data_IF_643305909784
#
_entry.id   IF_643305909784
#
_cell.length_a   1.000
_cell.length_b   1.000
_cell.length_c   1.000
_cell.angle_alpha   90.00
_cell.angle_beta   90.00
_cell.angle_gamma   90.00
#
_symmetry.space_group_name_H-M   'P 1'
#
loop_
_entity.id
_entity.type
_entity.pdbx_description
1 polymer ?
#
# COMPACT_ATOMS: atom_id res chain seq x y z
N UNK A 1 -5.05 -20.20 1.30
CA UNK A 1 -6.37 -19.99 0.65
C UNK A 1 -6.26 -18.97 -0.78
N UNK A 2 -6.82 -19.42 -1.72
CA UNK A 2 -6.62 -18.56 -3.34
C UNK A 2 -8.04 -17.10 -2.72
N UNK A 3 -6.94 -16.18 -3.39
CA UNK A 3 -7.59 -15.05 -2.95
C UNK A 3 -8.60 -14.42 -3.67
N UNK A 4 -9.45 -13.99 -2.65
CA UNK A 4 -11.14 -13.89 -3.49
C UNK A 4 -11.04 -12.68 -4.65
N UNK A 5 -12.24 -13.17 -5.15
CA UNK A 5 -11.79 -12.63 -6.70
C UNK A 5 -11.91 -10.38 -6.95
N UNK A 6 -12.64 -10.35 -5.72
CA UNK A 6 -12.66 -8.96 -5.38
C UNK A 6 -11.09 -8.12 -4.70
N UNK A 7 -10.53 -9.17 -4.29
CA UNK A 7 -9.43 -8.19 -3.60
C UNK A 7 -7.91 -8.76 -4.72
N UNK A 8 -8.23 -9.51 -5.70
CA UNK A 8 -6.89 -9.58 -6.80
C UNK A 8 -7.32 -8.87 -7.15
N UNK A 9 -7.40 -7.55 -7.50
CA UNK A 9 -6.69 -6.12 -8.13
C UNK A 9 -6.21 -5.41 -7.40
N UNK A 10 -6.71 -4.82 -6.00
CA UNK A 10 -5.60 -5.00 -4.91
C UNK A 10 -4.13 -5.38 -5.19
N UNK A 11 -3.97 -6.38 -5.22
CA UNK A 11 -2.86 -7.63 -4.73
C UNK A 11 -2.18 -7.38 -6.10
N UNK A 12 -2.72 -7.16 -7.26
CA UNK A 12 -2.02 -6.56 -8.60
C UNK A 12 -1.10 -5.13 -7.97
N UNK A 13 -2.17 -4.04 -7.72
CA UNK A 13 -1.12 -3.09 -7.39
C UNK A 13 -0.46 -3.05 -5.98
N UNK A 14 -0.52 -3.94 -5.07
CA UNK A 14 0.45 -4.12 -4.39
C UNK A 14 1.63 -4.77 -4.85
N UNK A 15 1.59 -5.68 -5.59
CA UNK A 15 2.95 -5.77 -6.60
C UNK A 15 3.73 -5.26 -7.31
N UNK A 16 3.28 -3.99 -7.64
CA UNK A 16 3.84 -2.82 -8.57
C UNK A 16 4.37 -2.32 -7.50
N UNK A 17 3.24 -1.72 -6.21
CA UNK A 17 3.95 -0.85 -4.95
C UNK A 17 5.14 -1.37 -4.52
N UNK A 18 5.33 -2.58 -4.07
CA UNK A 18 5.85 -3.52 -3.73
C UNK A 18 7.52 -3.50 -4.56
N UNK A 19 7.44 -3.30 -5.52
CA UNK A 19 8.15 -3.60 -6.62
C UNK A 19 8.99 -2.15 -6.03
N UNK A 20 8.46 -1.01 -6.45
CA UNK A 20 8.56 0.15 -6.10
C UNK A 20 9.48 0.26 -4.47
N UNK A 21 8.94 -0.57 -3.57
CA UNK A 21 9.54 -0.63 -2.32
C UNK A 21 10.98 -1.02 -2.32
N UNK A 22 11.23 -2.27 -3.14
CA UNK A 22 12.46 -2.87 -3.23
C UNK A 22 13.35 -2.23 -3.98
N UNK A 23 13.03 -1.18 -4.74
CA UNK A 23 13.62 -0.32 -5.62
C UNK A 23 14.12 1.20 -4.98
N UNK A 24 13.43 1.54 -3.84
CA UNK A 24 13.68 2.54 -3.12
C UNK A 24 14.66 2.56 -1.78
N UNK A 25 14.95 0.87 -1.33
CA UNK A 25 15.37 1.10 0.00
C UNK A 25 16.92 1.22 -0.24
N UNK A 26 17.90 1.93 0.44
CA UNK A 26 19.06 1.92 0.94
C UNK A 26 19.75 1.06 0.50
N UNK A 27 19.88 -0.66 0.79
CA UNK A 27 20.21 -1.56 0.60
C UNK A 27 19.98 -2.30 -0.75
N UNK A 28 18.96 -1.25 -1.69
CA UNK A 28 18.29 -2.10 -2.74
C UNK A 28 19.50 -2.31 -4.05
N UNK A 29 19.96 -3.18 -4.57
CA UNK A 29 20.98 -3.40 -5.55
C UNK A 29 20.27 -2.67 -6.90
N UNK A 30 21.27 -1.89 -7.74
CA UNK A 30 20.99 -1.49 -8.83
C UNK A 30 19.99 -2.31 -9.89
N UNK A 31 19.09 -1.82 -10.02
CA UNK A 31 17.86 -2.76 -11.14
C UNK A 31 17.84 -2.11 -12.48
N UNK A 32 18.36 -2.62 -13.95
CA UNK A 32 18.19 -2.31 -15.06
C UNK A 32 17.64 -1.69 -15.93
N UNK A 33 17.57 -0.48 -16.47
CA UNK A 33 16.48 0.17 -16.81
C UNK A 33 15.74 0.82 -15.97
N UNK A 34 16.17 1.42 -14.98
CA UNK A 34 15.57 2.19 -13.70
C UNK A 34 16.46 2.93 -13.52
N UNK A 35 16.18 4.53 -13.21
CA UNK A 35 16.57 5.49 -12.59
C UNK A 35 17.95 5.08 -11.33
N UNK A 36 19.33 5.66 -11.85
CA UNK A 36 20.19 5.33 -10.70
C UNK A 36 19.97 7.14 -9.90
N UNK A 37 20.18 8.12 -10.41
CA UNK A 37 19.99 9.25 -9.65
C UNK A 37 18.79 9.39 -8.87
N UNK A 38 19.33 9.86 -7.31
CA UNK A 38 18.32 9.80 -6.40
C UNK A 38 16.91 10.51 -6.72
N UNK A 39 17.43 11.90 -7.80
CA UNK A 39 16.44 13.41 -8.01
C UNK A 39 15.31 12.42 -9.41
N UNK A 40 15.89 11.46 -9.85
CA UNK A 40 15.44 10.82 -11.15
C UNK A 40 14.02 9.60 -10.32
N UNK A 41 15.34 9.04 -9.20
CA UNK A 41 14.34 7.93 -8.08
C UNK A 41 13.04 8.88 -8.12
N UNK A 42 12.85 10.11 -7.14
CA UNK A 42 12.21 10.71 -6.88
C UNK A 42 10.67 10.65 -7.76
N UNK A 43 11.63 11.48 -8.76
CA UNK A 43 9.93 11.81 -10.22
C UNK A 43 9.77 10.59 -10.41
N UNK A 44 10.31 9.37 -10.45
CA UNK A 44 9.87 8.16 -10.76
C UNK A 44 8.09 7.34 -9.70
N UNK A 45 9.03 7.49 -8.61
CA UNK A 45 7.82 6.98 -7.14
C UNK A 45 6.89 8.14 -7.05
N UNK A 46 6.68 9.57 -7.76
CA UNK A 46 6.00 10.21 -7.47
C UNK A 46 4.81 9.88 -9.22
N UNK A 47 5.36 10.02 -10.07
CA UNK A 47 4.50 8.94 -11.35
C UNK A 47 3.78 7.88 -10.33
N UNK A 48 4.50 6.63 -10.01
CA UNK A 48 3.94 5.56 -9.41
C UNK A 48 3.04 5.87 -8.34
N UNK A 49 3.40 6.77 -7.45
CA UNK A 49 2.00 6.68 -6.36
C UNK A 49 0.80 7.62 -6.96
N UNK A 50 0.83 8.38 -8.10
CA UNK A 50 -0.07 9.12 -8.40
C UNK A 50 -0.97 8.34 -9.57
N UNK A 51 -0.04 7.32 -9.49
CA UNK A 51 -0.75 6.55 -10.69
C UNK A 51 -1.57 5.26 -10.03
N UNK A 52 -1.39 4.38 -9.11
CA UNK A 52 -1.07 3.28 -8.46
C UNK A 52 -1.80 3.81 -7.45
N UNK A 53 -0.95 4.74 -6.35
CA UNK A 53 -1.17 4.71 -5.37
C UNK A 53 -2.41 5.37 -4.22
N UNK A 54 -3.08 6.26 -5.15
CA UNK A 54 -3.70 7.05 -5.08
C UNK A 54 -5.17 6.39 -5.67
N UNK A 55 -5.45 5.93 -6.55
CA UNK A 55 -6.72 4.62 -6.76
C UNK A 55 -7.04 3.61 -5.61
N UNK A 56 -5.74 2.87 -5.41
CA UNK A 56 -5.09 1.80 -4.62
C UNK A 56 -6.06 2.68 -3.37
N UNK A 57 -5.77 3.77 -2.40
CA UNK A 57 -6.14 3.56 -1.40
C UNK A 57 -7.73 4.11 -1.14
N UNK A 58 -8.30 4.81 -2.23
CA UNK A 58 -9.73 4.93 -2.76
C UNK A 58 -10.22 3.69 -2.76
N UNK A 59 -9.98 2.40 -3.21
CA UNK A 59 -10.71 1.14 -3.20
C UNK A 59 -10.30 0.71 -1.58
N UNK A 60 -9.54 0.81 -0.95
CA UNK A 60 -9.18 0.57 0.36
C UNK A 60 -9.98 1.44 1.15
N UNK A 61 -10.08 2.55 1.28
CA UNK A 61 -10.94 2.96 1.49
C UNK A 61 -12.74 3.14 1.83
N UNK A 62 -13.19 2.55 0.10
CA UNK A 62 -14.65 1.87 0.40
C UNK A 62 -14.44 0.27 0.95
N UNK A 63 -13.54 -0.74 0.46
CA UNK A 63 -13.05 -1.76 1.57
C UNK A 63 -13.70 -1.38 2.68
N UNK A 64 -12.98 -0.50 3.58
CA UNK A 64 -13.07 -0.15 5.19
C UNK A 64 -14.41 0.33 5.24
N UNK A 65 -14.76 0.94 4.83
CA UNK A 65 -16.33 1.60 5.01
C UNK A 65 -16.84 0.37 5.26
N UNK A 66 -17.11 -0.26 4.09
CA UNK A 66 -18.12 -1.48 3.66
C UNK A 66 -17.93 -2.72 4.92
N UNK A 67 -17.10 -2.51 5.33
CA UNK A 67 -16.47 -4.27 6.11
C UNK A 67 -16.67 -3.22 7.34
N UNK A 68 -16.50 -2.04 7.86
CA UNK A 68 -16.75 -1.32 9.25
C UNK A 68 -18.03 -1.71 10.31
N UNK A 69 -17.64 -2.40 11.30
CA UNK A 69 -18.73 -2.87 12.23
C UNK A 69 -19.45 -4.07 12.03
N UNK A 70 -18.31 -4.88 11.18
CA UNK A 70 -19.49 -6.25 10.52
C UNK A 70 -18.26 -7.03 11.77
N UNK A 71 -17.32 -6.87 12.22
CA UNK A 71 -16.18 -8.00 13.11
C UNK A 71 -15.91 -6.90 13.82
N UNK A 72 -15.38 -6.89 15.12
CA UNK A 72 -15.02 -6.31 16.19
C UNK A 72 -13.00 -6.42 15.48
N UNK A 73 -12.76 -7.42 15.77
CA UNK A 73 -10.89 -7.62 15.09
C UNK A 73 -10.65 -6.77 13.39
N UNK A 74 -12.02 -7.28 12.82
CA UNK A 74 -11.45 -6.35 11.75
C UNK A 74 -11.51 -5.10 11.49
N UNK A 75 -12.55 -4.56 12.66
CA UNK A 75 -12.28 -3.01 13.43
C UNK A 75 -11.30 -2.57 13.52
N UNK A 76 -10.75 -3.13 14.95
CA UNK A 76 -9.49 -2.84 14.73
C UNK A 76 -8.10 -2.74 14.37
N UNK A 77 -8.07 -3.66 12.83
CA UNK A 77 -7.02 -3.72 11.54
C UNK A 77 -7.42 -2.60 11.01
N UNK A 78 -8.90 -2.71 10.64
CA UNK A 78 -9.22 -0.95 9.73
C UNK A 78 -8.68 0.24 10.63
N UNK A 79 -8.81 0.33 11.62
CA UNK A 79 -8.24 1.30 12.60
C UNK A 79 -6.71 1.08 12.56
N UNK A 80 -5.76 0.19 13.04
CA UNK A 80 -4.42 0.27 12.55
C UNK A 80 -4.18 0.92 11.21
N UNK A 81 -4.35 0.03 10.12
CA UNK A 81 -4.12 0.34 8.62
C UNK A 81 -4.82 2.08 8.23
N UNK A 82 -5.92 2.36 8.81
CA UNK A 82 -5.86 4.19 8.60
C UNK A 82 -5.08 4.82 9.50
N UNK A 83 -4.07 4.34 10.71
CA UNK A 83 -3.23 4.99 11.30
C UNK A 83 -1.83 5.25 10.03
N UNK A 84 -1.81 3.94 9.96
CA UNK A 84 -0.70 3.61 8.79
C UNK A 84 -0.67 4.05 6.90
N UNK A 85 -1.56 4.56 6.84
CA UNK A 85 -2.07 5.14 5.71
C UNK A 85 -1.71 6.87 6.14
N UNK A 86 -2.07 7.42 7.43
CA UNK A 86 -1.73 9.20 7.18
C UNK A 86 -0.24 8.84 7.69
N UNK A 87 0.29 8.04 8.37
CA UNK A 87 1.63 8.57 8.55
C UNK A 87 2.31 8.50 7.63
N UNK A 88 2.07 6.73 6.56
CA UNK A 88 2.93 6.83 4.74
C UNK A 88 2.36 8.12 4.47
N UNK A 89 1.36 8.74 4.07
CA UNK A 89 0.98 10.34 3.58
C UNK A 89 1.85 11.62 4.23
N UNK A 90 2.30 11.41 5.32
CA UNK A 90 2.96 12.57 5.75
C UNK A 90 4.50 12.44 5.76
N UNK A 91 4.72 10.82 5.51
CA UNK A 91 5.92 10.62 5.59
C UNK A 91 6.45 11.16 3.75
N UNK A 92 5.28 10.62 2.21
CA UNK A 92 5.29 10.76 1.30
C UNK A 92 5.77 12.80 1.02
N UNK A 93 4.78 13.34 1.78
CA UNK A 93 4.37 14.64 1.64
C UNK A 93 5.84 15.71 2.16
N UNK A 94 6.55 14.84 3.25
CA UNK A 94 7.94 15.71 3.93
C UNK A 94 8.87 15.45 2.98
N UNK A 95 9.09 14.35 1.74
CA UNK A 95 10.22 14.20 0.79
C UNK A 95 10.80 15.49 0.12
N UNK A 96 10.01 16.27 -0.55
CA UNK A 96 10.36 17.00 -0.96
C UNK A 96 10.94 18.16 0.19
N UNK A 97 10.88 18.40 1.59
CA UNK A 97 12.01 19.16 2.28
C UNK A 97 13.29 18.64 2.63
N UNK A 98 13.15 17.31 2.72
CA UNK A 98 14.29 16.34 3.58
C UNK A 98 15.60 16.44 2.65
N UNK A 99 16.43 17.44 3.54
CA UNK A 99 17.70 16.87 2.85
C UNK A 99 18.56 15.92 3.02
N UNK A 100 18.20 14.91 4.03
CA UNK A 100 18.72 13.50 3.28
C UNK A 100 17.78 12.48 2.33
N UNK A 101 17.31 12.72 1.61
CA UNK A 101 15.94 12.10 0.56
C UNK A 101 16.16 10.56 0.36
N UNK A 102 17.31 10.34 0.35
CA UNK A 102 18.02 8.89 0.26
C UNK A 102 17.37 7.82 1.64
N UNK A 103 17.61 8.32 2.95
CA UNK A 103 17.27 7.73 4.09
C UNK A 103 15.66 8.14 4.03
N UNK A 104 14.88 9.23 3.77
CA UNK A 104 13.62 9.70 3.38
C UNK A 104 12.71 8.08 2.88
N UNK A 105 13.34 7.76 1.51
CA UNK A 105 12.89 7.05 0.56
C UNK A 105 13.30 5.75 1.06
N UNK A 106 14.16 5.26 1.63
CA UNK A 106 14.30 4.03 2.62
C UNK A 106 13.26 4.08 3.73
N UNK A 107 13.22 4.47 4.42
CA UNK A 107 11.80 4.91 5.60
C UNK A 107 10.27 4.68 4.41
N UNK A 108 10.39 5.47 3.77
CA UNK A 108 8.71 5.53 3.08
C UNK A 108 8.30 3.85 2.55
N UNK A 109 9.77 3.28 1.78
CA UNK A 109 9.64 1.99 1.38
C UNK A 109 9.25 1.04 2.34
N UNK A 110 10.13 0.68 3.70
CA UNK A 110 10.10 -0.24 4.67
C UNK A 110 8.85 -0.18 5.04
N UNK A 111 8.14 0.99 5.40
CA UNK A 111 7.06 1.13 6.44
C UNK A 111 5.65 0.97 5.03
N UNK A 112 5.85 1.34 4.25
CA UNK A 112 4.84 0.71 2.88
C UNK A 112 5.08 -0.50 2.66
N UNK A 113 6.07 -1.25 2.71
CA UNK A 113 6.61 -2.61 2.47
C UNK A 113 5.50 -3.19 3.50
N UNK A 114 5.66 -2.99 5.07
CA UNK A 114 5.21 -3.45 6.48
C UNK A 114 3.56 -3.62 6.23
N UNK A 115 3.42 -2.28 5.67
CA UNK A 115 1.52 -2.02 5.15
C UNK A 115 0.77 -2.74 4.39
N UNK A 116 1.35 -3.06 3.07
CA UNK A 116 1.19 -3.62 2.39
C UNK A 116 0.74 -5.04 2.54
N UNK A 117 2.29 -5.37 3.75
CA UNK A 117 2.04 -6.71 3.98
C UNK A 117 0.95 -7.70 5.27
N UNK A 118 0.82 -6.22 5.72
CA UNK A 118 -0.89 -6.55 6.79
C UNK A 118 -1.97 -6.76 5.92
N UNK A 119 -1.92 -6.11 5.13
CA UNK A 119 -3.49 -6.13 3.95
C UNK A 119 -3.32 -7.23 3.38
N UNK A 120 -2.11 -7.82 2.79
CA UNK A 120 -2.43 -9.04 2.03
C UNK A 120 -2.23 -10.40 2.94
N UNK A 121 -1.55 -10.48 4.22
CA UNK A 121 -1.43 -11.48 5.15
C UNK A 121 -2.40 -11.60 5.93
N UNK A 122 -2.71 -10.36 6.94
CA UNK A 122 -3.70 -10.32 7.98
C UNK A 122 -5.31 -9.54 7.55
N UNK A 123 -5.12 -8.38 6.94
CA UNK A 123 -6.58 -7.85 6.71
C UNK A 123 -7.47 -8.99 5.83
N UNK A 124 -6.97 -9.18 4.60
CA UNK A 124 -7.69 -9.22 3.26
C UNK A 124 -7.94 -11.10 3.60
N UNK A 125 -6.86 -11.97 4.20
CA UNK A 125 -7.20 -13.34 5.09
C UNK A 125 -8.35 -13.35 5.69
N UNK A 126 -8.12 -12.31 7.15
CA UNK A 126 -9.19 -12.08 7.64
C UNK A 126 -11.14 -11.80 7.27
N UNK A 127 -10.74 -11.02 6.15
CA UNK A 127 -12.19 -10.84 5.28
C UNK A 127 -12.89 -11.77 4.47
N UNK A 128 -11.95 -12.44 3.90
CA UNK A 128 -12.36 -13.97 3.45
C UNK A 128 -12.79 -14.84 4.06
N UNK A 129 -12.26 -14.93 5.26
CA UNK A 129 -12.67 -16.04 6.43
C UNK A 129 -14.19 -15.77 7.21
N UNK A 130 -14.09 -14.20 7.73
CA UNK A 130 -15.31 -13.98 8.37
C UNK A 130 -16.36 -12.97 7.59
N UNK A 131 -15.76 -12.62 6.61
CA UNK A 131 -17.39 -11.65 5.96
C UNK A 131 -17.13 -11.92 4.28
N UNK A 132 -16.92 -13.00 3.95
CA UNK A 132 -17.31 -13.69 2.69
C UNK A 132 -18.15 -12.87 1.30
N UNK A 133 -19.48 -12.64 2.66
CA UNK A 133 -20.90 -12.50 1.73
C UNK A 133 -20.45 -10.99 1.14
N UNK A 134 -19.60 -10.24 2.27
CA UNK A 134 -19.46 -8.70 2.08
C UNK A 134 -18.72 -8.33 0.64
N UNK A 135 -17.80 -9.46 0.72
CA UNK A 135 -16.58 -9.02 -0.19
C UNK A 135 -17.56 -9.87 -1.94
N UNK A 136 -18.74 -10.54 -1.48
CA UNK A 136 -19.30 -11.06 -3.02
C UNK A 136 -19.87 -9.40 -3.44
N UNK A 137 -20.49 -9.08 -2.58
CA UNK A 137 -21.26 -7.79 -2.75
C UNK A 137 -20.40 -6.13 -3.33
N UNK A 138 -19.11 -6.37 -3.15
CA UNK A 138 -18.39 -5.43 -3.90
C UNK A 138 -18.30 -5.24 -5.31
N UNK A 139 -18.53 -4.39 -6.24
CA UNK A 139 -18.23 -3.96 -7.20
C UNK A 139 -17.26 -2.98 -7.35
N UNK A 140 -15.92 -3.31 -8.15
CA UNK A 140 -15.18 -2.05 -8.23
C UNK A 140 -15.99 -1.90 -9.77
N UNK A 141 -16.56 -0.68 -9.61
CA UNK A 141 -16.98 0.58 -10.65
C UNK A 141 -15.42 0.76 -11.35
#
# INVERSE_FOLDING_TARGET
MQRHPVLIPLSHEHQRLLFVCRYLKKDAAAYEGFPLETNAKLAYIVNVFQEVMVPHIQKEEYLFEVCAGRHPEIDEIIKELNQEHQKISRMYSALTENTDLISAMDVLARSLEEHIRKEERVFFEKLQTELPEVLEAIKWT
#
